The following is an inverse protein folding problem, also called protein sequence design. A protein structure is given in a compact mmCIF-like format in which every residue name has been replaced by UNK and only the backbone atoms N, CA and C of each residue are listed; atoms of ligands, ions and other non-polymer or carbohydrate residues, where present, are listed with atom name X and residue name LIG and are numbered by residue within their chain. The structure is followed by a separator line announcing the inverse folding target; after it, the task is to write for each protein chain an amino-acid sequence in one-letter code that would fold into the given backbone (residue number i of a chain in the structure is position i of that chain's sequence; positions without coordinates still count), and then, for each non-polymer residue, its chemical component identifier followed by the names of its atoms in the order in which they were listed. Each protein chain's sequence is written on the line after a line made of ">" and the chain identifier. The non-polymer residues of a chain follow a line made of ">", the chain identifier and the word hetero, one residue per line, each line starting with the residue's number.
data_IF_431658996554
#
_entry.id   IF_431658996554
#
_cell.length_a   1.000
_cell.length_b   1.000
_cell.length_c   1.000
_cell.angle_alpha   90.00
_cell.angle_beta   90.00
_cell.angle_gamma   90.00
#
_symmetry.space_group_name_H-M   'P 1'
#
loop_
_entity.id
_entity.type
_entity.pdbx_description
1 polymer ?
#
# COMPACT_ATOMS: atom_id res chain seq x y z
N UNK A 1 46.21 2.64 -45.21
CA UNK A 1 47.23 3.26 -43.76
C UNK A 1 48.46 3.56 -44.52
N UNK A 2 48.93 5.07 -44.96
CA UNK A 2 49.21 5.64 -45.13
C UNK A 2 51.00 5.39 -44.30
N UNK A 3 51.99 4.55 -45.29
CA UNK A 3 53.72 4.81 -44.21
C UNK A 3 54.00 6.47 -43.79
N UNK A 4 54.51 6.94 -43.04
CA UNK A 4 55.26 8.35 -42.97
C UNK A 4 56.69 7.86 -43.81
N UNK A 5 57.08 8.97 -44.49
CA UNK A 5 58.26 9.28 -45.41
C UNK A 5 58.39 10.54 -45.93
N UNK A 6 58.10 11.75 -44.95
CA UNK A 6 58.49 12.88 -45.05
C UNK A 6 59.79 13.47 -44.45
N UNK A 7 60.49 14.60 -45.03
CA UNK A 7 61.66 14.39 -44.48
C UNK A 7 62.85 13.44 -44.74
N UNK A 8 64.17 13.57 -43.71
CA UNK A 8 65.05 12.68 -43.55
C UNK A 8 65.64 12.53 -42.31
N UNK A 9 66.29 11.52 -42.27
CA UNK A 9 66.95 11.14 -40.62
C UNK A 9 68.03 10.86 -40.67
N UNK A 10 68.45 10.94 -39.41
CA UNK A 10 70.44 10.98 -38.95
C UNK A 10 70.29 9.99 -37.89
N UNK A 11 70.62 8.87 -38.03
CA UNK A 11 70.81 7.46 -37.28
C UNK A 11 72.71 7.22 -37.33
N UNK A 12 73.14 6.54 -35.83
CA UNK A 12 74.26 6.00 -35.89
C UNK A 12 74.26 4.64 -34.88
N UNK A 13 75.29 4.00 -35.94
CA UNK A 13 75.25 2.63 -35.56
C UNK A 13 75.02 2.25 -33.84
N UNK A 14 74.82 1.49 -33.30
CA UNK A 14 75.15 1.64 -32.01
C UNK A 14 74.19 2.28 -30.98
N UNK A 15 73.32 3.10 -31.62
CA UNK A 15 72.37 4.20 -30.65
C UNK A 15 70.88 3.93 -31.15
N UNK A 16 70.36 4.32 -29.92
CA UNK A 16 69.03 4.33 -30.05
C UNK A 16 68.35 5.56 -30.42
N UNK A 17 68.95 6.42 -30.78
CA UNK A 17 68.11 7.78 -31.29
C UNK A 17 68.45 7.99 -32.80
N UNK A 18 67.11 8.37 -33.21
CA UNK A 18 67.40 9.21 -34.88
C UNK A 18 66.30 10.49 -34.46
N UNK A 19 67.34 11.38 -35.72
CA UNK A 19 67.53 12.51 -35.37
C UNK A 19 66.89 12.90 -36.54
N UNK A 20 65.52 13.28 -37.09
CA UNK A 20 64.64 13.71 -38.44
C UNK A 20 65.20 15.57 -38.70
N UNK A 21 64.66 15.70 -39.64
CA UNK A 21 64.57 17.01 -40.72
C UNK A 21 63.96 17.20 -41.42
N UNK A 22 62.68 18.07 -41.59
CA UNK A 22 62.01 18.01 -42.54
C UNK A 22 60.83 17.13 -41.85
N UNK A 23 60.94 16.30 -40.51
CA UNK A 23 59.52 15.99 -40.08
C UNK A 23 58.66 16.78 -38.95
N UNK A 24 57.92 15.88 -38.72
CA UNK A 24 56.79 16.02 -37.26
C UNK A 24 56.96 14.35 -36.96
N UNK A 25 57.41 13.72 -36.15
CA UNK A 25 57.65 12.29 -35.91
C UNK A 25 56.44 12.33 -34.29
N UNK A 26 56.32 13.72 -33.68
CA UNK A 26 55.37 13.91 -32.37
C UNK A 26 53.96 14.46 -33.33
N UNK A 27 53.72 14.35 -34.50
CA UNK A 27 52.34 14.48 -34.89
C UNK A 27 52.28 12.89 -35.88
N UNK A 28 53.19 12.27 -36.11
CA UNK A 28 52.92 11.41 -36.89
C UNK A 28 53.18 9.88 -37.08
N UNK A 29 53.99 9.68 -35.65
CA UNK A 29 54.22 8.58 -35.30
C UNK A 29 54.02 8.35 -33.87
N UNK A 30 53.50 7.24 -33.49
CA UNK A 30 53.30 6.64 -31.62
C UNK A 30 54.52 6.08 -31.27
N UNK A 31 54.31 5.75 -30.05
CA UNK A 31 55.50 4.55 -29.29
C UNK A 31 54.75 3.29 -29.99
N UNK A 32 54.96 1.93 -30.00
CA UNK A 32 55.12 0.87 -30.79
C UNK A 32 54.82 0.95 -32.30
N UNK A 33 55.13 1.99 -32.55
CA UNK A 33 55.06 1.74 -34.48
C UNK A 33 56.60 1.73 -34.93
N UNK A 34 56.39 0.72 -36.37
CA UNK A 34 57.38 0.55 -36.88
C UNK A 34 58.27 1.30 -37.47
N UNK A 35 59.42 1.36 -36.80
CA UNK A 35 60.58 2.46 -37.51
C UNK A 35 61.38 1.40 -38.74
N UNK A 36 61.17 2.14 -40.02
CA UNK A 36 62.08 0.99 -41.06
C UNK A 36 63.68 2.20 -41.57
N UNK A 37 64.78 1.83 -40.82
CA UNK A 37 65.97 2.71 -40.95
C UNK A 37 65.97 2.56 -42.37
N UNK A 38 67.55 3.50 -42.76
CA UNK A 38 67.83 3.30 -44.06
C UNK A 38 69.20 2.19 -44.63
N UNK A 39 68.95 1.13 -43.04
CA UNK A 39 69.16 -0.10 -43.68
C UNK A 39 68.98 -1.58 -44.13
N UNK A 40 67.06 -0.54 -43.95
CA UNK A 40 65.61 -1.67 -44.65
C UNK A 40 65.28 -2.36 -43.46
N UNK A 41 66.15 -1.85 -42.26
CA UNK A 41 65.61 -3.35 -40.90
C UNK A 41 64.36 -2.09 -40.23
N UNK A 42 63.87 -3.10 -39.43
CA UNK A 42 62.65 -2.43 -38.89
C UNK A 42 62.81 -2.16 -37.12
N UNK A 43 62.85 -1.27 -36.27
CA UNK A 43 62.76 -1.37 -34.83
C UNK A 43 61.94 -0.64 -34.77
N UNK A 44 61.51 -1.16 -33.26
CA UNK A 44 60.36 -0.38 -32.72
C UNK A 44 60.45 1.03 -32.27
N UNK A 45 59.67 2.18 -32.56
CA UNK A 45 59.91 3.15 -32.14
C UNK A 45 59.41 2.91 -30.17
N UNK A 46 60.30 3.16 -29.71
CA UNK A 46 60.24 2.68 -28.44
C UNK A 46 59.96 4.24 -27.06
N UNK A 47 60.42 5.92 -28.12
CA UNK A 47 60.05 6.88 -27.22
C UNK A 47 59.51 8.18 -28.75
N UNK A 48 58.69 8.56 -28.42
CA UNK A 48 58.38 9.71 -29.27
C UNK A 48 58.92 11.24 -28.82
N UNK A 49 60.62 11.54 -28.50
CA UNK A 49 60.60 13.14 -27.53
C UNK A 49 60.46 13.82 -28.22
N UNK A 50 60.65 14.74 -29.02
CA UNK A 50 59.85 15.52 -29.83
C UNK A 50 59.35 15.42 -31.35
N UNK A 51 58.98 16.72 -32.15
CA UNK A 51 59.01 16.58 -33.54
C UNK A 51 60.21 15.93 -34.44
N UNK A 52 61.28 16.05 -33.70
CA UNK A 52 62.23 15.99 -34.68
C UNK A 52 63.05 14.96 -33.92
N UNK A 53 62.83 14.22 -32.47
CA UNK A 53 63.61 13.04 -32.16
C UNK A 53 62.93 11.90 -32.19
N UNK A 54 63.27 10.47 -32.41
CA UNK A 54 62.48 9.24 -31.67
C UNK A 54 63.57 8.36 -30.99
N UNK A 55 63.37 7.24 -30.23
CA UNK A 55 64.41 6.80 -30.09
C UNK A 55 63.54 5.13 -30.55
N UNK A 56 64.26 4.33 -30.57
CA UNK A 56 64.08 3.19 -31.15
C UNK A 56 64.83 1.98 -30.79
N UNK A 57 63.94 0.47 -30.70
CA UNK A 57 64.66 -0.45 -29.73
C UNK A 57 64.30 -1.49 -30.92
N UNK A 58 65.53 -2.87 -31.04
CA UNK A 58 67.03 -2.43 -30.66
C UNK A 58 67.76 -1.08 -31.07
N UNK A 59 69.02 -0.85 -30.52
CA UNK A 59 69.84 0.22 -31.42
C UNK A 59 69.81 -0.20 -32.46
N UNK A 60 70.52 0.94 -33.21
CA UNK A 60 70.23 0.79 -35.06
C UNK A 60 71.22 0.34 -35.42
N UNK A 61 71.54 -0.94 -35.96
CA UNK A 61 72.51 -2.14 -36.27
C UNK A 61 73.15 -1.67 -37.83
N UNK A 62 72.45 -0.86 -38.76
CA UNK A 62 73.24 -0.34 -39.88
C UNK A 62 74.08 0.71 -39.62
N UNK A 63 75.14 1.09 -40.57
CA UNK A 63 76.17 2.29 -40.75
C UNK A 63 75.47 3.54 -40.58
N UNK A 64 76.15 4.24 -39.72
CA UNK A 64 76.33 5.43 -39.04
C UNK A 64 75.52 6.73 -40.77
N UNK A 65 74.41 6.91 -40.71
CA UNK A 65 73.78 7.47 -41.60
C UNK A 65 73.30 9.00 -41.56
N UNK A 66 73.40 10.47 -42.24
CA UNK A 66 72.64 11.14 -42.05
C UNK A 66 71.69 11.67 -42.92
N UNK A 67 70.86 12.36 -43.28
CA UNK A 67 70.00 12.30 -44.22
C UNK A 67 69.37 11.37 -45.02
N UNK A 68 69.20 10.59 -44.72
CA UNK A 68 68.77 9.10 -45.15
C UNK A 68 67.17 9.16 -45.28
N UNK A 69 66.72 8.58 -45.91
CA UNK A 69 65.48 7.95 -46.19
C UNK A 69 64.90 7.35 -45.22
N UNK A 70 63.79 7.27 -44.86
CA UNK A 70 62.75 6.41 -43.82
C UNK A 70 61.85 5.91 -44.18
N UNK A 71 61.06 4.86 -43.49
CA UNK A 71 59.73 4.96 -43.03
C UNK A 71 59.23 4.81 -42.33
N UNK A 72 57.92 5.37 -41.54
CA UNK A 72 57.14 4.52 -40.19
C UNK A 72 56.06 3.89 -40.33
N UNK A 73 56.13 2.68 -40.13
CA UNK A 73 54.63 1.89 -40.30
C UNK A 73 53.94 2.25 -39.20
N UNK A 74 52.46 2.39 -39.06
CA UNK A 74 51.94 2.02 -37.83
C UNK A 74 51.56 0.88 -37.53
N UNK A 75 51.92 0.58 -36.29
CA UNK A 75 51.19 -1.07 -35.92
C UNK A 75 50.18 -0.96 -34.91
N UNK A 76 48.99 -0.85 -35.52
CA UNK A 76 47.86 -1.07 -34.70
C UNK A 76 47.82 -2.36 -34.53
N UNK A 77 48.61 -2.76 -33.07
CA UNK A 77 47.97 -3.96 -32.12
C UNK A 77 46.21 -3.56 -31.71
N UNK A 78 45.51 -4.68 -32.06
CA UNK A 78 44.32 -4.34 -31.47
C UNK A 78 44.20 -3.27 -30.46
N UNK A 79 43.40 -2.53 -29.99
CA UNK A 79 43.14 -2.11 -28.82
C UNK A 79 42.86 -2.85 -27.66
N UNK A 80 43.67 -3.90 -27.11
CA UNK A 80 43.04 -4.65 -26.20
C UNK A 80 42.67 -4.37 -25.07
N UNK A 81 43.26 -3.05 -24.98
CA UNK A 81 42.72 -2.24 -23.32
C UNK A 81 41.50 -2.03 -23.52
N UNK A 82 40.63 -1.46 -24.87
CA UNK A 82 39.36 -0.99 -25.15
C UNK A 82 38.69 -2.36 -25.46
N UNK A 83 39.02 -3.55 -25.43
CA UNK A 83 38.46 -4.47 -25.96
C UNK A 83 38.23 -5.07 -24.31
N UNK A 84 39.37 -5.29 -23.52
CA UNK A 84 38.92 -5.62 -22.35
C UNK A 84 38.09 -4.86 -21.34
N UNK A 85 38.23 -3.76 -21.16
CA UNK A 85 37.13 -2.94 -20.75
C UNK A 85 35.96 -2.59 -21.04
N UNK A 86 35.55 -3.23 -22.39
CA UNK A 86 34.05 -3.27 -22.79
C UNK A 86 33.72 -4.62 -22.14
N UNK A 87 34.78 -5.56 -22.55
CA UNK A 87 34.70 -7.07 -21.71
C UNK A 87 33.96 -7.27 -20.04
N UNK A 88 34.93 -6.14 -19.52
CA UNK A 88 34.60 -6.03 -17.86
C UNK A 88 33.36 -5.46 -17.92
N UNK A 89 32.97 -4.04 -18.67
CA UNK A 89 31.42 -3.46 -18.08
C UNK A 89 30.78 -4.62 -18.48
N UNK A 90 30.49 -5.42 -19.87
CA UNK A 90 29.59 -6.66 -20.15
C UNK A 90 29.50 -7.24 -19.03
N UNK A 91 30.64 -7.73 -18.60
CA UNK A 91 30.25 -8.77 -17.20
C UNK A 91 30.10 -7.96 -16.00
N UNK A 92 30.25 -6.91 -15.78
CA UNK A 92 29.51 -6.67 -14.41
C UNK A 92 28.06 -6.02 -14.88
N UNK A 93 27.94 -5.55 -16.16
CA UNK A 93 26.45 -5.06 -16.21
C UNK A 93 25.40 -5.92 -17.06
N UNK A 94 26.11 -6.39 -17.52
CA UNK A 94 25.29 -7.31 -18.60
C UNK A 94 24.24 -8.05 -17.92
N UNK A 95 24.49 -9.03 -17.04
CA UNK A 95 24.11 -10.14 -15.83
C UNK A 95 22.80 -8.94 -15.17
N UNK A 96 22.92 -7.97 -14.63
CA UNK A 96 21.45 -7.10 -13.95
C UNK A 96 20.84 -7.29 -14.75
N UNK A 97 21.75 -6.14 -16.46
CA UNK A 97 20.51 -5.87 -17.85
C UNK A 97 19.55 -6.94 -18.03
N UNK A 98 20.24 -7.84 -18.10
CA UNK A 98 19.11 -9.49 -18.60
C UNK A 98 18.29 -9.52 -17.62
N UNK A 99 18.66 -9.41 -16.35
CA UNK A 99 17.74 -9.62 -15.19
C UNK A 99 16.89 -9.21 -14.75
N UNK A 100 16.95 -7.88 -15.67
CA UNK A 100 15.82 -7.08 -15.71
C UNK A 100 14.54 -7.15 -16.86
N UNK A 101 14.49 -8.13 -17.29
CA UNK A 101 13.61 -8.81 -18.20
C UNK A 101 12.84 -7.95 -18.79
N UNK A 102 11.63 -7.69 -18.41
CA UNK A 102 10.41 -6.96 -19.33
C UNK A 102 10.45 -5.61 -18.22
N UNK A 103 10.69 -5.71 -16.80
CA UNK A 103 10.82 -4.57 -16.38
C UNK A 103 11.26 -3.49 -16.33
N UNK A 104 12.19 -3.32 -17.48
CA UNK A 104 13.24 -2.30 -18.03
C UNK A 104 11.51 -1.33 -19.02
N UNK A 105 10.75 -1.93 -19.52
CA UNK A 105 9.87 -1.08 -20.26
C UNK A 105 8.76 -0.67 -19.72
N UNK A 106 8.86 0.12 -18.33
CA UNK A 106 8.01 0.74 -17.64
C UNK A 106 8.43 1.69 -16.82
N UNK A 107 7.99 2.98 -16.94
CA UNK A 107 7.68 4.04 -16.69
C UNK A 107 8.09 4.08 -14.97
N UNK A 108 6.59 3.12 -14.19
CA UNK A 108 6.51 3.17 -13.22
C UNK A 108 6.43 1.73 -13.36
N UNK A 109 7.08 0.34 -12.20
CA UNK A 109 7.46 -0.95 -12.59
C UNK A 109 5.81 -1.54 -11.67
N UNK A 110 5.24 -2.08 -12.10
CA UNK A 110 3.65 -2.71 -12.03
C UNK A 110 4.35 -3.73 -10.82
N UNK A 111 2.74 -3.64 -9.45
CA UNK A 111 3.36 -4.80 -8.33
C UNK A 111 3.19 -6.09 -8.94
N UNK A 112 2.87 -6.84 -10.01
CA UNK A 112 3.53 -8.19 -9.92
C UNK A 112 4.70 -8.57 -10.62
N UNK A 113 5.65 -7.48 -10.83
CA UNK A 113 7.18 -7.29 -10.95
C UNK A 113 7.78 -6.85 -9.71
N UNK A 114 7.02 -6.78 -8.42
CA UNK A 114 7.91 -6.29 -7.35
C UNK A 114 8.01 -4.90 -7.14
N UNK A 115 7.33 -3.41 -8.03
CA UNK A 115 6.95 -2.26 -8.14
C UNK A 115 7.12 -1.62 -6.56
N UNK A 116 6.18 -2.66 -5.31
CA UNK A 116 6.36 -1.95 -4.15
C UNK A 116 6.78 -2.83 -2.71
N UNK A 117 7.67 -4.48 -3.15
CA UNK A 117 8.12 -4.62 -2.29
C UNK A 117 7.05 -6.26 -1.63
N UNK A 118 6.23 -5.94 -2.21
CA UNK A 118 5.64 -7.75 -2.16
C UNK A 118 5.24 -8.32 -3.84
N UNK A 119 5.79 -9.54 -2.77
CA UNK A 119 5.91 -10.89 -4.05
C UNK A 119 4.29 -11.45 -4.26
N UNK A 120 3.50 -11.32 -3.14
CA UNK A 120 2.46 -12.28 -3.00
C UNK A 120 0.95 -11.45 -3.22
N UNK A 121 1.13 -10.47 -4.44
CA UNK A 121 0.09 -9.73 -4.26
C UNK A 121 -0.83 -8.84 -3.87
N UNK A 122 -0.73 -8.95 -2.31
CA UNK A 122 -1.29 -8.07 -1.13
C UNK A 122 -0.30 -6.79 -1.05
N UNK A 123 -1.79 -5.61 -1.13
CA UNK A 123 -1.01 -4.30 -0.53
C UNK A 123 -0.89 -4.04 0.70
N UNK A 124 0.17 -4.07 0.75
CA UNK A 124 0.58 -3.88 2.94
C UNK A 124 0.81 -2.17 2.68
N UNK A 125 -0.34 -1.40 3.88
CA UNK A 125 -0.11 -0.32 4.04
C UNK A 125 0.13 -0.40 5.56
N UNK A 126 1.17 0.90 5.51
CA UNK A 126 1.50 1.50 7.10
C UNK A 126 0.32 2.40 7.72
N UNK A 127 -0.36 2.71 6.59
CA UNK A 127 -2.18 3.76 7.26
C UNK A 127 -2.41 4.22 5.28
N UNK A 128 -4.12 4.13 5.40
CA UNK A 128 -4.41 5.14 4.65
C UNK A 128 -5.23 6.11 5.12
N UNK A 129 -4.95 7.05 4.24
CA UNK A 129 -5.73 8.25 4.69
C UNK A 129 -6.77 8.76 3.48
N UNK A 130 -8.13 8.57 3.89
CA UNK A 130 -9.46 9.34 2.71
C UNK A 130 -9.78 10.86 2.66
N UNK A 131 -9.46 11.36 2.10
CA UNK A 131 -9.92 13.13 2.70
C UNK A 131 -10.87 13.75 1.76
N UNK A 132 -11.10 12.78 0.56
CA UNK A 132 -12.33 13.26 -0.29
C UNK A 132 -13.66 12.73 -0.12
N UNK A 133 -14.71 13.74 -0.47
CA UNK A 133 -15.95 13.18 -0.16
C UNK A 133 -16.14 12.09 -1.19
N UNK A 134 -16.37 10.44 -0.64
CA UNK A 134 -16.69 9.56 -1.42
C UNK A 134 -18.14 9.60 -1.96
N UNK A 135 -18.69 10.64 -2.86
CA UNK A 135 -19.81 10.80 -3.57
C UNK A 135 -19.65 9.98 -4.90
N UNK A 136 -20.95 9.04 -5.19
CA UNK A 136 -21.14 8.47 -6.42
C UNK A 136 -20.73 6.97 -6.32
N UNK A 137 -20.63 6.04 -5.18
CA UNK A 137 -20.11 5.04 -5.08
C UNK A 137 -21.08 4.45 -6.09
N UNK A 138 -20.26 3.59 -6.93
CA UNK A 138 -21.29 3.24 -7.85
C UNK A 138 -22.26 2.24 -8.31
N UNK A 139 -23.54 2.24 -8.78
CA UNK A 139 -24.35 1.34 -8.60
C UNK A 139 -24.23 -0.30 -9.11
N UNK A 140 -22.81 -0.67 -9.43
CA UNK A 140 -22.63 -1.71 -9.25
C UNK A 140 -22.21 -2.33 -8.20
N UNK A 141 -22.50 -3.98 -8.16
CA UNK A 141 -22.37 -4.58 -6.50
C UNK A 141 -20.74 -4.76 -6.45
N UNK A 142 -20.64 -4.45 -5.23
CA UNK A 142 -18.64 -4.35 -4.66
C UNK A 142 -19.06 -3.89 -3.38
N UNK A 143 -17.38 -3.54 -3.00
CA UNK A 143 -17.16 -3.37 -1.51
C UNK A 143 -16.08 -1.58 -1.74
N UNK A 144 -16.77 -1.05 -0.67
CA UNK A 144 -16.13 0.11 -0.95
C UNK A 144 -15.89 0.86 1.02
N UNK A 145 -14.70 1.51 0.58
CA UNK A 145 -14.28 2.24 1.68
C UNK A 145 -14.23 4.11 1.49
N UNK A 146 -14.79 4.60 2.48
CA UNK A 146 -14.64 5.94 1.83
C UNK A 146 -14.93 7.08 3.30
N UNK A 147 -14.72 8.13 2.94
CA UNK A 147 -14.90 9.48 3.50
C UNK A 147 -16.12 10.22 3.37
N UNK A 148 -16.96 10.79 4.68
CA UNK A 148 -18.15 11.75 4.28
C UNK A 148 -18.85 11.47 3.23
N UNK A 149 -19.20 9.88 3.71
CA UNK A 149 -20.07 9.23 2.27
C UNK A 149 -21.36 9.53 2.11
N UNK A 150 -21.79 10.55 1.22
CA UNK A 150 -23.53 10.97 1.22
C UNK A 150 -25.05 9.96 1.60
N UNK A 151 -24.33 8.72 2.07
CA UNK A 151 -26.04 7.80 2.50
C UNK A 151 -26.08 8.00 3.87
N UNK A 152 -27.35 8.12 3.61
CA UNK A 152 -28.75 8.07 4.80
C UNK A 152 -28.52 7.77 6.41
N UNK A 153 -26.83 8.06 6.56
CA UNK A 153 -26.66 7.35 7.38
C UNK A 153 -26.55 8.50 8.76
N UNK A 154 -27.53 9.74 8.47
CA UNK A 154 -27.23 10.96 9.17
C UNK A 154 -26.06 11.32 10.05
N UNK A 155 -24.85 11.33 9.43
CA UNK A 155 -23.89 11.46 10.19
C UNK A 155 -22.87 12.18 9.06
N UNK A 156 -21.86 12.79 9.44
CA UNK A 156 -21.23 14.43 9.07
C UNK A 156 -19.43 13.99 9.37
N UNK A 157 -19.06 14.10 8.44
CA UNK A 157 -17.24 13.35 8.64
C UNK A 157 -16.92 11.71 8.90
N UNK A 158 -17.90 10.96 8.43
CA UNK A 158 -18.20 9.83 8.92
C UNK A 158 -16.94 9.01 8.14
N UNK A 159 -16.31 7.84 8.28
CA UNK A 159 -15.85 6.92 7.43
C UNK A 159 -16.62 5.80 7.37
N UNK A 160 -16.87 5.69 6.34
CA UNK A 160 -17.87 4.37 5.98
C UNK A 160 -16.81 3.55 5.42
N UNK A 161 -17.76 1.95 5.58
CA UNK A 161 -17.75 0.53 4.92
C UNK A 161 -18.74 0.37 4.12
N UNK A 162 -19.22 0.25 2.74
CA UNK A 162 -20.39 0.07 2.10
C UNK A 162 -20.30 -1.66 1.35
N UNK A 163 -21.22 -1.78 1.59
CA UNK A 163 -21.56 -3.57 0.36
C UNK A 163 -22.57 -3.19 -0.18
N UNK A 164 -22.04 -2.63 -1.23
CA UNK A 164 -23.34 -2.90 -2.57
C UNK A 164 -23.78 -4.31 -3.16
N UNK A 165 -24.73 -4.68 -2.31
CA UNK A 165 -25.08 -6.43 -2.35
C UNK A 165 -25.16 -6.70 -3.88
N UNK A 166 -24.53 -8.19 -3.98
CA UNK A 166 -24.41 -8.67 -5.09
C UNK A 166 -25.97 -9.15 -5.56
N UNK A 167 -26.10 -10.91 -6.14
CA UNK A 167 -27.03 -11.13 -6.72
C UNK A 167 -27.33 -12.32 -5.35
N UNK A 168 -26.57 -12.30 -4.37
CA UNK A 168 -26.51 -13.15 -3.28
C UNK A 168 -27.63 -12.34 -1.79
N UNK A 169 -27.33 -12.72 -0.30
CA UNK A 169 -27.59 -11.90 0.57
C UNK A 169 -27.07 -10.52 1.00
N UNK A 170 -25.94 -10.19 0.39
CA UNK A 170 -25.33 -9.40 0.59
C UNK A 170 -24.90 -8.97 2.16
N UNK A 171 -24.27 -8.26 2.99
CA UNK A 171 -24.00 -7.85 4.23
C UNK A 171 -22.37 -7.30 4.53
N UNK A 172 -21.70 -7.79 5.67
CA UNK A 172 -20.43 -7.84 6.19
C UNK A 172 -20.38 -9.27 7.26
N UNK A 173 -19.39 -9.41 7.16
CA UNK A 173 -18.86 -10.74 8.10
C UNK A 173 -17.40 -10.01 8.89
N UNK A 174 -17.35 -10.64 10.21
CA UNK A 174 -16.27 -10.14 10.79
C UNK A 174 -15.90 -11.28 11.52
N UNK A 175 -14.37 -11.53 12.09
CA UNK A 175 -14.05 -13.29 12.53
C UNK A 175 -12.63 -13.02 12.75
N UNK A 176 -11.83 -13.88 13.67
CA UNK A 176 -10.76 -13.79 14.19
C UNK A 176 -10.16 -15.03 13.78
N UNK A 177 -8.92 -15.21 13.47
CA UNK A 177 -7.93 -16.47 13.23
C UNK A 177 -6.85 -16.76 14.34
N UNK A 178 -6.91 -17.80 14.55
CA UNK A 178 -5.92 -18.04 15.45
C UNK A 178 -4.38 -17.77 14.66
N UNK A 179 -2.97 -17.43 15.78
CA UNK A 179 -2.23 -17.51 14.98
C UNK A 179 -1.24 -17.54 14.16
N UNK A 180 -1.59 -19.15 13.86
CA UNK A 180 -1.04 -19.98 13.12
C UNK A 180 -2.06 -19.78 11.52
N UNK A 181 -3.08 -18.96 11.72
CA UNK A 181 -3.73 -19.16 10.62
C UNK A 181 -4.88 -20.37 10.13
N UNK A 182 -5.23 -21.48 10.83
CA UNK A 182 -5.41 -22.89 11.02
C UNK A 182 -6.83 -23.04 11.37
N UNK A 183 -7.29 -22.24 12.43
CA UNK A 183 -8.62 -21.97 12.94
C UNK A 183 -9.61 -20.55 13.32
N UNK A 184 -10.54 -20.90 12.49
CA UNK A 184 -11.67 -19.42 12.54
C UNK A 184 -11.93 -19.31 14.06
N UNK A 185 -12.05 -18.88 14.71
CA UNK A 185 -12.96 -18.14 15.79
C UNK A 185 -14.92 -17.94 15.08
N UNK A 186 -15.60 -17.60 16.27
CA UNK A 186 -16.97 -17.41 15.93
C UNK A 186 -16.99 -16.07 15.09
N UNK A 187 -18.07 -16.03 13.88
CA UNK A 187 -18.34 -15.06 12.87
C UNK A 187 -19.17 -14.54 13.56
N UNK A 188 -19.16 -12.75 13.65
CA UNK A 188 -19.94 -12.27 13.68
C UNK A 188 -20.67 -11.23 12.34
N UNK A 189 -21.93 -11.27 11.80
CA UNK A 189 -22.76 -10.88 10.50
C UNK A 189 -23.24 -9.84 11.12
N UNK A 190 -23.40 -8.58 9.78
CA UNK A 190 -24.43 -7.43 9.61
C UNK A 190 -25.39 -7.77 8.31
N UNK A 191 -26.31 -7.89 8.19
CA UNK A 191 -26.83 -8.76 7.14
C UNK A 191 -27.68 -7.09 6.34
N UNK A 192 -27.63 -7.33 5.13
CA UNK A 192 -28.31 -6.67 4.16
C UNK A 192 -29.78 -5.92 4.99
N UNK A 193 -30.17 -6.72 5.53
CA UNK A 193 -31.64 -6.45 6.66
C UNK A 193 -31.39 -5.74 7.97
N UNK A 194 -30.06 -5.53 8.34
CA UNK A 194 -29.86 -4.46 9.06
C UNK A 194 -30.04 -5.53 10.58
N UNK A 195 -29.53 -6.39 10.22
CA UNK A 195 -29.40 -7.64 11.27
C UNK A 195 -27.96 -7.92 11.78
N UNK A 196 -27.45 -7.48 12.93
CA UNK A 196 -26.30 -7.65 13.56
C UNK A 196 -26.60 -9.16 14.51
N UNK A 197 -25.79 -10.16 14.17
CA UNK A 197 -25.46 -10.99 14.72
C UNK A 197 -24.09 -11.30 15.59
N UNK A 198 -24.37 -11.38 16.52
CA UNK A 198 -23.08 -11.68 17.85
C UNK A 198 -23.34 -12.98 18.53
N UNK A 199 -22.36 -13.78 18.20
CA UNK A 199 -22.49 -15.39 18.62
C UNK A 199 -21.97 -15.25 20.18
N UNK A 200 -21.21 -14.41 20.76
CA UNK A 200 -21.31 -13.75 22.22
C UNK A 200 -21.72 -12.97 22.79
N UNK A 201 -21.27 -12.16 23.52
CA UNK A 201 -21.72 -11.09 24.50
C UNK A 201 -21.56 -9.93 23.97
N UNK A 202 -22.77 -8.98 24.12
CA UNK A 202 -22.66 -7.59 23.65
C UNK A 202 -22.29 -6.37 25.29
N UNK A 203 -21.71 -6.55 25.93
CA UNK A 203 -21.31 -5.80 27.10
C UNK A 203 -21.89 -4.07 26.93
N UNK A 204 -22.27 -4.22 27.90
CA UNK A 204 -22.40 -2.31 27.83
C UNK A 204 -21.85 -1.56 29.43
N UNK A 205 -20.95 -0.84 29.40
CA UNK A 205 -20.54 0.00 30.49
C UNK A 205 -21.74 0.40 31.88
N UNK A 206 -21.45 0.24 32.58
CA UNK A 206 -22.12 0.55 33.57
C UNK A 206 -21.38 1.71 35.04
N UNK A 207 -20.45 1.75 35.00
CA UNK A 207 -19.60 2.35 36.04
C UNK A 207 -20.08 3.86 36.36
N UNK A 208 -20.08 3.56 37.75
CA UNK A 208 -20.28 4.69 39.17
C UNK A 208 -19.87 5.93 38.63
N UNK A 209 -18.52 5.97 38.30
CA UNK A 209 -17.54 7.12 37.56
C UNK A 209 -18.20 7.84 35.99
N UNK A 210 -18.73 6.90 35.48
CA UNK A 210 -19.06 8.01 34.36
C UNK A 210 -20.67 8.51 34.67
N UNK A 211 -21.44 8.46 36.41
CA UNK A 211 -22.64 8.85 36.14
C UNK A 211 -22.60 10.11 37.13
N UNK A 212 -23.48 10.78 37.45
CA UNK A 212 -23.78 11.78 38.19
C UNK A 212 -25.30 12.26 38.22
N UNK A 213 -26.30 12.65 39.13
CA UNK A 213 -27.30 12.81 39.34
C UNK A 213 -28.35 11.33 39.49
N UNK A 214 -27.73 10.20 39.92
CA UNK A 214 -28.28 9.16 40.15
C UNK A 214 -29.43 9.00 40.73
N UNK A 215 -30.74 9.12 41.07
CA UNK A 215 -31.93 9.07 41.55
C UNK A 215 -32.18 7.96 41.39
N UNK A 216 -33.07 6.98 42.50
CA UNK A 216 -33.82 5.68 42.75
C UNK A 216 -35.34 6.22 41.88
N UNK A 217 -35.59 4.78 41.17
CA UNK A 217 -36.76 4.75 40.49
C UNK A 217 -37.93 4.30 41.40
N UNK A 218 -39.08 5.63 41.46
CA UNK A 218 -39.96 5.05 42.34
C UNK A 218 -41.48 5.56 40.99
N UNK A 219 -42.27 4.69 41.46
CA UNK A 219 -43.54 4.85 40.32
C UNK A 219 -42.83 3.62 39.58
N UNK A 220 -42.26 2.90 39.70
CA UNK A 220 -41.76 1.81 38.64
C UNK A 220 -43.19 0.90 37.89
N UNK A 221 -44.06 1.06 38.89
CA UNK A 221 -45.52 0.06 38.85
C UNK A 221 -46.50 1.00 37.75
N UNK A 222 -46.64 1.28 38.31
CA UNK A 222 -47.60 2.84 38.09
C UNK A 222 -46.96 2.79 36.26
N UNK A 223 -45.92 3.26 36.05
CA UNK A 223 -45.31 3.22 34.53
C UNK A 223 -45.64 2.15 33.44
N UNK A 224 -45.31 1.01 34.51
CA UNK A 224 -45.05 -0.61 33.71
C UNK A 224 -46.34 -0.76 33.19
N UNK A 225 -47.64 -0.89 34.09
CA UNK A 225 -48.68 -0.47 33.83
C UNK A 225 -49.25 0.20 32.65
N UNK A 226 -48.95 1.29 32.37
CA UNK A 226 -49.57 2.16 30.91
C UNK A 226 -49.14 1.43 30.00
N UNK A 227 -47.96 0.26 30.17
CA UNK A 227 -47.45 0.35 28.85
C UNK A 227 -48.11 -1.06 28.35
N UNK A 228 -48.60 -0.99 26.88
CA UNK A 228 -49.29 -1.99 26.53
C UNK A 228 -47.51 -3.26 25.82
N UNK A 229 -48.11 -4.38 25.86
CA UNK A 229 -47.43 -5.71 25.46
C UNK A 229 -47.82 -5.78 24.15
N UNK A 230 -47.40 -6.24 23.00
CA UNK A 230 -48.17 -6.43 21.82
C UNK A 230 -47.27 -7.61 21.22
N UNK A 231 -47.87 -8.67 20.63
CA UNK A 231 -47.18 -9.64 19.22
C UNK A 231 -47.69 -8.74 18.01
N UNK A 232 -46.57 -8.80 16.90
CA UNK A 232 -47.02 -8.06 15.49
C UNK A 232 -45.87 -8.60 14.55
N UNK A 233 -46.62 -8.86 13.45
CA UNK A 233 -45.49 -9.30 12.39
C UNK A 233 -44.87 -7.80 11.82
N UNK A 234 -43.76 -8.02 11.16
CA UNK A 234 -42.94 -7.00 10.87
C UNK A 234 -42.58 -7.07 9.77
N UNK A 235 -42.35 -5.99 8.66
CA UNK A 235 -41.61 -5.91 7.61
C UNK A 235 -40.08 -5.40 7.79
N UNK A 236 -38.81 -5.43 7.19
CA UNK A 236 -37.80 -4.82 7.36
C UNK A 236 -37.51 -3.78 6.86
N UNK A 237 -37.76 -2.95 6.12
CA UNK A 237 -38.30 -1.43 5.46
C UNK A 237 -39.86 -1.09 5.07
N UNK A 238 -39.69 0.13 5.35
CA UNK A 238 -40.85 0.86 4.76
C UNK A 238 -41.77 0.51 3.31
N UNK A 239 -40.42 0.00 2.56
CA UNK A 239 -41.15 0.01 1.16
C UNK A 239 -40.95 -1.43 0.98
N UNK A 240 -41.32 -2.36 1.73
CA UNK A 240 -41.51 -3.36 1.54
C UNK A 240 -43.07 -3.93 2.06
N UNK A 241 -43.55 -5.22 1.38
CA UNK A 241 -44.68 -4.94 1.00
C UNK A 241 -45.78 -6.44 1.93
N UNK A 242 -44.38 -7.09 2.33
CA UNK A 242 -44.70 -8.58 3.06
C UNK A 242 -44.38 -8.08 4.33
N UNK A 243 -44.59 -9.29 5.48
CA UNK A 243 -44.56 -8.85 7.05
C UNK A 243 -44.01 -9.86 7.59
N UNK A 244 -42.89 -10.96 6.84
CA UNK A 244 -42.16 -12.16 7.37
C UNK A 244 -41.73 -12.57 8.88
N UNK A 245 -41.77 -11.71 9.45
CA UNK A 245 -41.01 -12.02 11.14
C UNK A 245 -42.34 -11.22 11.64
N UNK A 246 -41.95 -12.76 12.57
CA UNK A 246 -43.40 -12.54 14.02
C UNK A 246 -42.66 -12.76 15.27
N UNK A 247 -42.88 -11.38 15.76
CA UNK A 247 -41.81 -10.72 17.06
C UNK A 247 -43.44 -10.41 18.38
N UNK A 248 -42.58 -9.79 19.71
CA UNK A 248 -43.57 -9.87 20.68
C UNK A 248 -42.48 -8.64 21.24
N UNK A 249 -43.16 -7.37 21.50
CA UNK A 249 -42.14 -5.94 22.07
C UNK A 249 -43.49 -5.06 22.24
N UNK A 250 -43.15 -3.99 21.95
CA UNK A 250 -44.07 -2.35 22.44
C UNK A 250 -43.85 -1.51 21.08
N UNK A 251 -44.60 -1.08 20.88
CA UNK A 251 -45.01 0.40 20.36
C UNK A 251 -44.33 1.17 20.35
N UNK A 252 -43.14 2.03 19.57
CA UNK A 252 -42.14 2.92 20.13
C UNK A 252 -42.75 4.33 20.42
N UNK A 253 -44.29 4.72 19.90
CA UNK A 253 -44.41 5.76 20.01
C UNK A 253 -45.63 6.04 21.36
N UNK A 254 -46.40 4.41 21.35
CA UNK A 254 -47.02 4.66 23.21
C UNK A 254 -46.25 4.54 23.90
N UNK A 255 -44.72 3.91 23.46
CA UNK A 255 -43.64 4.03 25.12
C UNK A 255 -43.89 5.34 25.18
N UNK A 256 -43.23 6.04 24.84
CA UNK A 256 -43.03 7.46 24.27
C UNK A 256 -43.26 8.28 25.11
N UNK A 257 -45.14 8.19 24.91
CA UNK A 257 -45.94 8.99 26.32
C UNK A 257 -45.46 8.72 27.66
N UNK A 258 -45.11 7.49 27.80
CA UNK A 258 -45.09 6.97 29.01
C UNK A 258 -43.35 6.84 29.83
N UNK A 259 -42.68 6.78 29.25
CA UNK A 259 -41.11 6.43 29.27
C UNK A 259 -40.45 7.58 27.93
N UNK A 260 -40.52 8.62 27.85
CA UNK A 260 -39.68 9.07 26.83
C UNK A 260 -38.39 9.05 26.29
N UNK A 261 -37.53 8.80 27.32
CA UNK A 261 -36.55 9.29 27.42
C UNK A 261 -35.78 7.36 26.99
N UNK A 262 -36.77 6.88 26.88
CA UNK A 262 -35.89 5.31 26.17
C UNK A 262 -36.43 5.32 24.77
N UNK A 263 -36.92 6.34 24.36
CA UNK A 263 -37.62 6.12 22.97
C UNK A 263 -36.40 7.25 21.95
N UNK A 264 -36.08 6.66 21.08
CA UNK A 264 -35.73 7.51 19.98
C UNK A 264 -36.61 8.07 18.87
N UNK A 265 -36.91 9.14 18.71
CA UNK A 265 -37.58 9.03 17.32
C UNK A 265 -36.87 9.35 16.04
N UNK A 266 -38.12 9.26 15.19
CA UNK A 266 -37.18 9.35 13.82
C UNK A 266 -37.14 10.26 13.41
N UNK A 267 -36.00 10.52 12.59
CA UNK A 267 -35.08 11.80 12.52
C UNK A 267 -36.07 12.43 11.34
N UNK A 268 -36.07 14.07 10.96
CA UNK A 268 -36.89 14.76 9.97
C UNK A 268 -35.84 15.06 8.59
N UNK A 269 -36.26 13.82 7.42
CA UNK A 269 -35.96 14.14 6.51
C UNK A 269 -36.60 12.28 5.40
N UNK A 270 -36.21 12.58 3.85
CA UNK A 270 -36.35 11.37 2.85
C UNK A 270 -35.61 9.86 3.94
N UNK A 271 -35.11 9.86 4.85
CA UNK A 271 -34.52 8.47 5.21
C UNK A 271 -36.03 8.19 6.42
N UNK A 272 -37.10 8.34 5.96
CA UNK A 272 -38.53 8.25 6.65
C UNK A 272 -38.30 7.13 8.57
N UNK A 273 -38.50 8.02 9.40
CA UNK A 273 -39.36 8.11 10.39
C UNK A 273 -39.48 6.74 11.17
N UNK A 274 -38.41 5.83 11.36
CA UNK A 274 -38.47 4.70 11.86
C UNK A 274 -38.27 5.27 13.17
N UNK A 275 -39.00 5.25 14.30
CA UNK A 275 -38.76 5.11 15.68
C UNK A 275 -38.00 3.66 16.45
N UNK A 276 -37.11 4.17 17.50
CA UNK A 276 -36.17 3.23 18.19
C UNK A 276 -36.67 3.02 19.63
N UNK A 277 -37.27 1.80 20.26
CA UNK A 277 -36.48 1.72 21.52
C UNK A 277 -35.26 0.85 22.45
N UNK A 278 -35.20 1.41 23.47
CA UNK A 278 -33.97 1.17 23.91
C UNK A 278 -34.58 -0.25 24.98
N UNK A 279 -35.07 -1.53 25.10
CA UNK A 279 -35.35 -2.53 25.77
C UNK A 279 -34.74 -2.51 26.98
N UNK A 280 -33.45 -2.26 26.93
CA UNK A 280 -33.01 -3.05 28.51
C UNK A 280 -33.00 -1.92 29.59
N UNK A 281 -33.27 -0.39 28.89
CA UNK A 281 -34.26 0.48 29.81
C UNK A 281 -34.89 0.67 30.40
N UNK A 282 -35.88 -0.33 30.08
CA UNK A 282 -37.25 -1.20 30.55
C UNK A 282 -36.41 -1.88 31.91
N UNK A 283 -35.91 -2.65 31.81
CA UNK A 283 -35.88 -3.32 33.06
C UNK A 283 -35.28 -2.51 34.43
N UNK A 284 -34.69 -1.44 34.51
CA UNK A 284 -35.02 -0.98 35.87
C UNK A 284 -35.93 -0.51 36.24
N UNK A 285 -37.12 -0.40 35.67
CA UNK A 285 -38.54 0.07 35.65
C UNK A 285 -38.91 -1.19 35.89
N UNK A 286 -38.93 -2.43 35.88
CA UNK A 286 -39.56 -4.08 35.77
C UNK A 286 -38.62 -3.75 37.08
N UNK A 287 -37.80 -3.67 37.64
CA UNK A 287 -37.06 -4.27 38.86
C UNK A 287 -37.99 -3.10 40.05
N UNK A 288 -38.30 -1.95 39.57
CA UNK A 288 -38.96 -0.70 40.97
C UNK A 288 -40.64 -1.35 41.00
N UNK A 289 -41.04 -1.48 39.73
CA UNK A 289 -42.44 -1.83 40.03
C UNK A 289 -42.67 -3.43 40.55
N UNK A 290 -41.81 -4.04 40.33
CA UNK A 290 -41.68 -6.00 41.48
C UNK A 290 -41.49 -5.65 43.18
N UNK A 291 -40.54 -4.21 42.91
CA UNK A 291 -40.34 -4.04 44.34
C UNK A 291 -41.29 -3.16 44.99
N UNK A 292 -42.26 -2.45 44.07
CA UNK A 292 -42.99 -2.16 44.77
C UNK A 292 -44.36 -2.82 45.07
N UNK A 293 -44.56 -3.31 44.05
CA UNK A 293 -45.67 -5.05 44.12
C UNK A 293 -45.31 -5.68 45.32
N UNK A 294 -43.96 -5.94 45.90
CA UNK A 294 -43.88 -6.42 46.74
C UNK A 294 -43.87 -6.05 48.08
N UNK A 295 -43.98 -4.77 47.84
CA UNK A 295 -44.39 -3.72 49.63
C UNK A 295 -45.41 -4.08 49.35
N UNK A 296 -46.54 -3.74 48.71
CA UNK A 296 -48.19 -3.26 48.56
C UNK A 296 -48.47 -4.95 49.38
N UNK A 297 -48.16 -6.00 48.61
CA UNK A 297 -48.29 -7.49 48.99
C UNK A 297 -47.73 -7.55 50.39
N UNK A 298 -47.12 -7.29 51.31
CA UNK A 298 -46.62 -6.98 52.63
C UNK A 298 -47.52 -6.27 53.44
N UNK A 299 -47.93 -5.11 52.91
CA UNK A 299 -48.77 -4.60 53.75
C UNK A 299 -50.47 -5.16 53.31
N UNK A 300 -50.78 -5.50 52.61
CA UNK A 300 -51.87 -5.78 52.33
C UNK A 300 -52.19 -7.36 53.17
N UNK A 301 -50.91 -7.76 53.77
CA UNK A 301 -50.71 -9.11 54.57
C UNK A 301 -50.91 -8.83 55.92
N UNK A 302 -50.20 -7.64 56.44
CA UNK A 302 -50.17 -7.18 57.74
C UNK A 302 -51.53 -6.79 58.13
N UNK A 303 -52.32 -6.24 57.32
CA UNK A 303 -53.71 -5.60 57.57
C UNK A 303 -54.16 -6.78 57.63
N UNK A 304 -54.11 -7.89 57.09
CA UNK A 304 -55.05 -9.25 57.34
C UNK A 304 -54.74 -9.88 58.57
N UNK A 305 -53.49 -9.96 59.30
CA UNK A 305 -53.11 -10.33 60.46
C UNK A 305 -54.26 -9.37 61.41
N UNK A 306 -54.18 -8.26 61.85
CA UNK A 306 -54.76 -7.09 62.29
C UNK A 306 -56.06 -7.16 62.39
N UNK A 307 -56.88 -7.95 61.43
CA UNK A 307 -57.72 -8.14 61.56
C UNK A 307 -58.78 -9.51 61.87
N UNK A 308 -57.44 -10.54 61.99
CA UNK A 308 -58.35 -11.74 62.82
C UNK A 308 -58.08 -11.77 64.18
#
# INVERSE_FOLDING_TARGET
>A
MVWQRAGTVSVQNGSTTVTGAGVDFAASSRVGDSFVGPDGATYEVANVASATVISILPAYKGATVSGAAYAIMPVQGYDKMLSDAFNSLNNQFGPKLAALGTTGNYDVLPVSKGGTGVADGKPKFTSISLSGISSGISSAPGAYIGWNGREASGFSGDFNFLCNKGSGTGGFTWRSVNAENTVTGPVMSYSYSGNLTVPGTVTQGSDRRLKINDVEISGGLEKILQIRPVEFDRRSMLTDKEYPFHEAGVIAQELHDVLPFLVTPGGVGDDEEIWRVNYTGIIPYLISAIKELKAEIEELKANKVDAA
#
